data_IF_387632584714
#
_entry.id   IF_387632584714
#
_cell.length_a   1.000
_cell.length_b   1.000
_cell.length_c   1.000
_cell.angle_alpha   90.00
_cell.angle_beta   90.00
_cell.angle_gamma   90.00
#
_symmetry.space_group_name_H-M   'P 1'
#
loop_
_entity.id
_entity.type
_entity.pdbx_description
1 polymer ?
#
# COMPACT_ATOMS: atom_id res chain seq x y z
N UNK A 1 -27.31 -7.85 29.30
CA UNK A 1 -28.38 -7.07 28.51
C UNK A 1 -28.00 -7.51 27.10
N UNK A 2 -28.06 -8.03 26.20
CA UNK A 2 -27.77 -8.31 25.17
C UNK A 2 -28.74 -7.64 24.27
N UNK A 3 -28.26 -6.70 23.42
CA UNK A 3 -28.89 -6.00 21.96
C UNK A 3 -28.13 -6.75 21.24
N UNK A 4 -28.79 -8.30 20.53
CA UNK A 4 -28.71 -8.75 19.36
C UNK A 4 -29.00 -7.57 18.24
N UNK A 5 -28.56 -7.00 17.84
CA UNK A 5 -28.88 -5.74 16.52
C UNK A 5 -28.78 -6.62 15.84
N UNK A 6 -29.66 -7.29 14.74
CA UNK A 6 -29.90 -8.44 13.70
C UNK A 6 -28.62 -7.63 12.65
N UNK A 7 -27.87 -8.30 12.29
CA UNK A 7 -26.74 -7.80 11.82
C UNK A 7 -26.73 -9.44 10.78
N UNK A 8 -27.65 -9.56 10.06
CA UNK A 8 -27.94 -10.76 8.76
C UNK A 8 -26.70 -10.06 8.15
N UNK A 9 -25.44 -11.49 7.19
CA UNK A 9 -24.66 -11.93 7.04
C UNK A 9 -22.78 -11.53 7.77
N UNK A 10 -23.00 -11.27 8.94
CA UNK A 10 -21.67 -11.61 10.25
C UNK A 10 -21.94 -12.79 10.19
N UNK A 11 -20.42 -13.54 10.22
CA UNK A 11 -19.62 -14.39 11.00
C UNK A 11 -19.86 -13.95 12.37
N UNK A 12 -21.00 -14.61 13.84
CA UNK A 12 -21.19 -14.95 14.70
C UNK A 12 -19.80 -15.32 15.06
N UNK A 13 -18.94 -14.76 15.53
CA UNK A 13 -17.55 -15.38 16.41
C UNK A 13 -18.86 -16.60 17.47
N UNK A 14 -17.43 -17.73 17.13
CA UNK A 14 -17.84 -18.98 17.96
C UNK A 14 -18.06 -18.59 19.44
N UNK A 15 -19.76 -18.36 20.17
CA UNK A 15 -19.74 -18.11 21.56
C UNK A 15 -18.23 -18.64 22.44
N UNK A 16 -18.10 -17.36 23.17
CA UNK A 16 -17.42 -17.51 24.36
C UNK A 16 -17.47 -18.31 25.39
N UNK A 17 -18.38 -18.77 25.41
CA UNK A 17 -18.49 -20.17 26.37
C UNK A 17 -17.64 -21.16 25.84
N UNK A 18 -17.02 -21.06 24.90
CA UNK A 18 -15.96 -22.42 24.35
C UNK A 18 -14.81 -22.37 25.04
N UNK A 19 -14.46 -20.82 26.02
CA UNK A 19 -12.97 -20.24 26.33
C UNK A 19 -14.02 -20.67 28.27
N UNK A 20 -14.87 -21.00 28.18
CA UNK A 20 -15.27 -20.91 29.43
C UNK A 20 -14.82 -21.71 30.35
N UNK A 21 -13.94 -21.63 31.61
CA UNK A 21 -13.55 -22.81 32.48
C UNK A 21 -14.19 -24.72 32.42
N UNK A 22 -15.19 -24.01 32.88
CA UNK A 22 -16.42 -25.28 32.27
C UNK A 22 -16.37 -26.04 31.15
N UNK A 23 -16.80 -25.40 29.79
CA UNK A 23 -16.62 -26.06 28.78
C UNK A 23 -15.19 -26.67 28.17
N UNK A 24 -13.50 -25.87 29.05
CA UNK A 24 -12.43 -26.24 29.13
C UNK A 24 -12.37 -27.60 29.56
N UNK A 25 -13.12 -27.42 31.07
CA UNK A 25 -12.99 -29.14 31.74
C UNK A 25 -13.43 -30.22 30.73
N UNK A 26 -14.27 -29.43 30.41
CA UNK A 26 -15.63 -30.58 29.66
C UNK A 26 -14.57 -31.45 28.21
N UNK A 27 -14.06 -30.54 27.82
CA UNK A 27 -13.50 -31.09 26.25
C UNK A 27 -12.33 -31.62 26.54
N UNK A 28 -11.77 -30.96 28.05
CA UNK A 28 -10.38 -32.21 28.52
C UNK A 28 -11.26 -33.44 29.21
N UNK A 29 -12.50 -33.77 29.46
CA UNK A 29 -12.40 -34.66 29.93
C UNK A 29 -12.80 -35.51 28.93
N UNK A 30 -13.46 -34.90 28.14
CA UNK A 30 -13.75 -36.25 26.72
C UNK A 30 -12.66 -36.07 25.99
N UNK A 31 -11.73 -35.35 26.04
CA UNK A 31 -10.38 -35.74 25.23
C UNK A 31 -9.65 -36.97 25.79
N UNK A 32 -9.68 -37.27 27.07
CA UNK A 32 -9.26 -38.58 28.02
C UNK A 32 -10.20 -39.67 27.39
N UNK A 33 -11.34 -39.65 27.06
CA UNK A 33 -11.74 -40.42 26.17
C UNK A 33 -11.62 -41.56 24.75
N UNK A 34 -10.57 -40.88 24.01
CA UNK A 34 -10.40 -40.73 22.89
C UNK A 34 -10.55 -39.81 21.77
N UNK A 35 -10.04 -39.11 21.32
CA UNK A 35 -9.76 -38.07 20.12
C UNK A 35 -11.02 -38.40 18.91
N UNK A 36 -10.97 -39.58 18.85
CA UNK A 36 -11.94 -40.14 17.38
C UNK A 36 -13.42 -40.07 18.62
N UNK A 37 -13.68 -40.49 19.50
CA UNK A 37 -15.02 -40.58 20.16
C UNK A 37 -15.70 -38.80 20.59
N UNK A 38 -14.36 -38.08 20.87
CA UNK A 38 -14.40 -36.49 21.21
C UNK A 38 -15.02 -35.96 19.55
N UNK A 39 -14.65 -36.66 18.62
CA UNK A 39 -14.93 -35.90 17.17
C UNK A 39 -15.95 -36.59 16.90
N UNK A 40 -16.72 -37.54 17.23
CA UNK A 40 -17.77 -38.41 16.80
C UNK A 40 -19.16 -37.51 17.98
N UNK A 41 -18.44 -37.48 18.54
CA UNK A 41 -19.44 -36.80 19.95
C UNK A 41 -19.87 -34.93 19.34
N UNK A 42 -18.77 -34.55 19.13
CA UNK A 42 -18.92 -33.20 18.18
C UNK A 42 -19.68 -32.82 16.88
N UNK A 43 -19.56 -33.75 16.59
CA UNK A 43 -20.44 -34.14 15.30
C UNK A 43 -22.04 -34.46 15.55
N UNK A 44 -22.20 -35.58 16.60
CA UNK A 44 -23.61 -35.89 17.11
C UNK A 44 -24.45 -35.01 17.72
N UNK A 45 -23.47 -33.94 18.31
CA UNK A 45 -24.00 -32.45 19.30
C UNK A 45 -24.25 -31.40 17.91
N UNK A 46 -23.69 -31.77 16.90
CA UNK A 46 -24.09 -30.64 15.68
C UNK A 46 -25.01 -31.11 14.73
N UNK A 47 -25.18 -32.65 14.39
CA UNK A 47 -26.00 -33.20 13.68
C UNK A 47 -27.48 -33.61 14.50
N UNK A 48 -27.76 -33.06 15.75
CA UNK A 48 -28.79 -33.19 16.41
C UNK A 48 -29.67 -32.57 15.76
N UNK A 49 -29.85 -31.18 14.92
CA UNK A 49 -30.37 -30.47 14.50
C UNK A 49 -31.19 -30.66 12.95
N UNK A 50 -30.38 -31.66 12.32
CA UNK A 50 -30.78 -31.71 10.63
C UNK A 50 -31.36 -33.12 10.06
N UNK A 51 -32.47 -32.67 10.24
CA UNK A 51 -33.61 -33.63 9.63
C UNK A 51 -33.17 -33.91 8.24
N UNK A 52 -32.70 -34.91 7.77
CA UNK A 52 -32.79 -35.78 6.52
C UNK A 52 -33.58 -34.98 4.84
N UNK A 53 -33.16 -33.96 4.22
CA UNK A 53 -33.49 -33.65 3.32
C UNK A 53 -33.04 -33.98 1.76
N UNK A 54 -33.58 -33.92 0.89
CA UNK A 54 -33.00 -34.65 -0.12
C UNK A 54 -32.27 -33.54 -0.86
N UNK A 55 -31.17 -33.95 -1.84
CA UNK A 55 -30.66 -33.03 -2.60
C UNK A 55 -31.65 -32.54 -3.86
N UNK A 56 -31.10 -31.45 -4.20
CA UNK A 56 -32.02 -30.78 -5.50
C UNK A 56 -30.42 -30.23 -5.85
N UNK A 57 -30.98 -30.12 -7.38
CA UNK A 57 -29.43 -29.20 -8.40
C UNK A 57 -29.59 -27.84 -8.03
N UNK A 58 -28.47 -27.53 -8.31
CA UNK A 58 -27.71 -26.41 -8.01
C UNK A 58 -28.18 -25.32 -9.06
N UNK A 59 -28.98 -24.63 -8.34
CA UNK A 59 -29.11 -23.16 -9.13
C UNK A 59 -27.62 -21.88 -9.34
N UNK A 60 -27.90 -21.15 -10.63
CA UNK A 60 -27.04 -20.26 -10.84
C UNK A 60 -26.89 -19.13 -9.56
N UNK A 61 -25.50 -18.57 -9.30
CA UNK A 61 -25.17 -17.89 -8.52
C UNK A 61 -25.92 -16.48 -8.82
N UNK A 62 -26.49 -16.08 -7.94
CA UNK A 62 -27.02 -14.63 -8.11
C UNK A 62 -27.70 -14.05 -6.91
N UNK A 63 -28.35 -15.17 -5.83
CA UNK A 63 -29.04 -14.56 -4.94
C UNK A 63 -28.53 -15.43 -3.96
N UNK A 64 -28.62 -14.66 -2.41
CA UNK A 64 -28.50 -14.97 -1.05
C UNK A 64 -29.65 -16.92 -1.39
N UNK A 65 -28.65 -18.25 -1.07
CA UNK A 65 -28.82 -19.17 -0.50
C UNK A 65 -30.42 -19.72 0.20
N UNK A 66 -31.02 -19.15 -0.70
CA UNK A 66 -32.59 -19.58 0.17
C UNK A 66 -32.72 -21.04 -0.22
N UNK A 67 -33.52 -22.06 0.92
CA UNK A 67 -33.93 -22.52 -0.12
C UNK A 67 -34.76 -22.74 -0.63
N UNK A 68 -35.00 -23.91 -1.28
CA UNK A 68 -35.71 -24.02 -2.84
C UNK A 68 -37.22 -23.90 -3.05
N UNK A 69 -37.84 -23.09 -3.49
CA UNK A 69 -39.26 -23.44 -3.82
C UNK A 69 -40.23 -24.03 -3.23
N UNK A 70 -40.88 -23.61 -2.20
CA UNK A 70 -41.24 -24.97 -1.11
C UNK A 70 -40.63 -25.05 0.02
N UNK A 71 -39.64 -24.76 0.47
CA UNK A 71 -38.82 -25.38 1.43
C UNK A 71 -39.19 -23.95 2.70
N UNK A 72 -38.45 -24.12 3.90
CA UNK A 72 -38.57 -22.93 5.10
C UNK A 72 -36.90 -22.09 4.52
N UNK A 73 -37.86 -20.53 4.47
CA UNK A 73 -37.20 -19.58 4.17
C UNK A 73 -36.19 -19.16 4.96
N UNK A 74 -35.93 -20.17 6.23
CA UNK A 74 -35.07 -19.76 7.88
C UNK A 74 -33.99 -21.21 7.40
N UNK A 75 -33.95 -22.13 6.72
CA UNK A 75 -33.06 -22.73 6.45
C UNK A 75 -31.97 -22.49 5.16
N UNK A 76 -31.15 -22.34 5.23
CA UNK A 76 -30.05 -22.59 3.97
C UNK A 76 -29.62 -23.52 3.48
N UNK A 77 -29.53 -23.51 2.31
CA UNK A 77 -29.74 -24.64 1.55
C UNK A 77 -27.79 -24.92 1.30
N UNK A 78 -27.26 -25.84 1.76
CA UNK A 78 -26.14 -26.02 2.19
C UNK A 78 -25.09 -26.46 1.19
N UNK A 79 -24.37 -25.63 1.20
CA UNK A 79 -23.12 -25.75 -0.01
C UNK A 79 -22.29 -27.10 0.00
N UNK A 80 -21.56 -27.71 -1.14
CA UNK A 80 -20.82 -28.67 -0.88
C UNK A 80 -19.64 -28.51 0.03
N UNK A 81 -18.88 -27.68 -0.04
CA UNK A 81 -17.61 -27.51 1.28
C UNK A 81 -17.96 -27.21 2.58
N UNK A 82 -19.57 -27.63 2.98
CA UNK A 82 -20.49 -27.52 4.28
C UNK A 82 -20.82 -29.08 4.47
N UNK A 83 -20.39 -29.46 3.78
CA UNK A 83 -21.21 -30.78 3.77
C UNK A 83 -19.50 -32.23 3.84
N UNK A 84 -18.41 -31.39 3.93
CA UNK A 84 -17.10 -32.43 3.64
C UNK A 84 -16.25 -31.71 4.41
N UNK A 85 -14.64 -32.44 4.59
CA UNK A 85 -13.43 -31.92 4.98
C UNK A 85 -13.05 -30.84 3.71
N UNK A 86 -12.32 -30.10 4.46
CA UNK A 86 -11.42 -29.31 3.59
C UNK A 86 -10.15 -29.76 3.30
N UNK A 87 -9.09 -29.00 2.51
CA UNK A 87 -7.77 -29.53 2.55
C UNK A 87 -7.04 -29.40 3.61
N UNK A 88 -5.72 -29.85 3.86
CA UNK A 88 -5.42 -30.56 5.05
C UNK A 88 -4.77 -29.56 5.54
N UNK A 89 -3.56 -28.88 7.03
CA UNK A 89 -3.02 -28.13 7.38
C UNK A 89 -1.85 -28.35 6.59
N UNK A 90 -0.89 -26.91 6.61
CA UNK A 90 0.38 -26.64 5.73
C UNK A 90 0.26 -27.54 4.43
N UNK A 91 -0.68 -27.23 3.62
CA UNK A 91 -0.49 -27.59 2.11
C UNK A 91 0.83 -26.99 1.52
N UNK A 92 0.88 -25.51 1.80
CA UNK A 92 1.26 -24.76 1.58
C UNK A 92 2.08 -24.11 2.48
N UNK A 93 3.55 -24.02 2.78
CA UNK A 93 4.51 -23.65 3.77
C UNK A 93 4.06 -21.89 3.98
N UNK A 94 4.02 -21.40 2.47
CA UNK A 94 3.73 -20.37 3.06
C UNK A 94 2.26 -19.48 2.21
N UNK A 95 1.70 -19.23 2.83
CA UNK A 95 0.54 -19.17 1.94
C UNK A 95 -0.05 -18.30 0.92
N UNK A 96 -0.72 -18.44 0.14
CA UNK A 96 -1.51 -18.08 -1.13
C UNK A 96 -2.65 -17.37 -1.13
N UNK A 97 -2.94 -16.33 -1.82
CA UNK A 97 -4.34 -15.96 -1.81
C UNK A 97 -5.36 -17.11 -2.25
N UNK A 98 -6.49 -16.87 -1.71
CA UNK A 98 -7.69 -17.60 -3.09
C UNK A 98 -7.26 -17.37 -4.11
N UNK A 99 -7.40 -18.72 -5.17
CA UNK A 99 -7.97 -18.98 -6.45
C UNK A 99 -8.94 -17.99 -7.42
N UNK A 100 -9.63 -17.50 -6.11
CA UNK A 100 -10.67 -16.64 -6.81
C UNK A 100 -10.36 -14.87 -7.26
N UNK A 101 -9.18 -14.99 -5.94
CA UNK A 101 -8.16 -13.40 -6.46
C UNK A 101 -6.89 -13.68 -7.45
N UNK A 102 -7.18 -14.30 -7.98
CA UNK A 102 -6.11 -14.46 -9.37
C UNK A 102 -5.72 -13.20 -10.17
N UNK A 103 -7.06 -12.01 -10.12
CA UNK A 103 -7.09 -11.24 -10.94
C UNK A 103 -6.45 -10.12 -10.16
N UNK A 104 -6.07 -10.13 -8.63
CA UNK A 104 -5.25 -9.39 -7.80
C UNK A 104 -3.96 -9.31 -7.92
N UNK A 105 -3.46 -8.91 -8.97
CA UNK A 105 -1.85 -8.53 -9.07
C UNK A 105 -1.52 -7.39 -9.85
N UNK A 106 0.10 -7.20 -9.14
CA UNK A 106 0.50 -6.38 -10.22
C UNK A 106 0.73 -6.53 -11.76
N UNK A 107 0.77 -5.37 -12.06
CA UNK A 107 0.47 -5.32 -13.56
C UNK A 107 1.51 -4.25 -14.12
N UNK A 108 2.44 -4.93 -15.27
CA UNK A 108 3.63 -4.47 -15.94
C UNK A 108 2.96 -3.43 -16.75
N UNK A 109 3.55 -2.07 -17.07
CA UNK A 109 3.41 -0.91 -17.67
C UNK A 109 3.63 -1.72 -19.44
N UNK A 110 2.68 -1.66 -19.82
CA UNK A 110 2.62 -1.63 -21.56
C UNK A 110 3.57 -0.70 -22.14
N UNK A 111 4.91 -0.66 -23.14
CA UNK A 111 5.58 0.20 -23.49
C UNK A 111 5.88 1.12 -23.22
N UNK A 112 6.39 1.57 -21.76
CA UNK A 112 6.46 2.09 -21.15
C UNK A 112 8.66 2.22 -21.06
N UNK A 113 8.69 1.06 -21.46
CA UNK A 113 10.29 1.11 -21.14
C UNK A 113 11.42 -0.04 -22.38
N UNK A 114 12.02 0.29 -22.79
CA UNK A 114 12.41 -0.47 -23.64
C UNK A 114 12.94 -2.13 -23.60
N UNK A 115 12.99 -2.38 -22.01
CA UNK A 115 13.59 -3.57 -21.82
C UNK A 115 12.71 -3.91 -20.23
N UNK A 116 12.49 -5.07 -20.17
CA UNK A 116 11.67 -5.82 -19.34
C UNK A 116 12.55 -5.58 -17.65
N UNK A 117 13.65 -5.58 -17.80
CA UNK A 117 14.58 -5.16 -16.43
C UNK A 117 14.55 -3.28 -16.19
N UNK A 118 14.64 -3.04 -17.30
CA UNK A 118 14.00 -1.06 -16.60
C UNK A 118 12.14 -0.97 -17.20
N UNK A 119 11.53 -1.23 -15.94
CA UNK A 119 10.31 -1.35 -16.12
C UNK A 119 9.76 -0.87 -14.70
N UNK A 120 8.58 -1.06 -14.65
CA UNK A 120 7.31 -0.95 -13.48
C UNK A 120 6.47 -1.76 -13.47
N UNK A 121 6.32 -2.20 -12.53
CA UNK A 121 5.00 -3.16 -11.61
C UNK A 121 4.04 -2.09 -11.17
N UNK A 122 2.62 -2.03 -11.50
CA UNK A 122 1.86 -1.12 -10.74
C UNK A 122 0.60 -2.02 -9.43
N UNK A 123 0.87 -1.71 -8.54
CA UNK A 123 0.06 -1.89 -7.55
C UNK A 123 -1.46 -1.79 -7.60
N UNK A 124 -2.46 -3.03 -7.11
CA UNK A 124 -3.86 -3.08 -7.87
C UNK A 124 -5.03 -2.04 -6.56
N UNK A 125 -4.46 -1.17 -6.65
CA UNK A 125 -4.83 -0.07 -5.19
C UNK A 125 -6.34 -0.03 -5.37
N UNK A 126 -7.21 -0.41 -6.57
CA UNK A 126 -8.85 -0.72 -6.53
C UNK A 126 -9.11 -1.66 -5.85
N UNK A 127 -8.10 -2.57 -5.43
CA UNK A 127 -8.56 -4.13 -5.28
C UNK A 127 -8.02 -4.19 -3.64
N UNK A 128 -7.21 -3.29 -3.37
CA UNK A 128 -6.75 -3.59 -1.98
C UNK A 128 -7.89 -3.36 -1.13
N UNK A 129 -7.94 -3.28 0.70
CA UNK A 129 -8.28 -2.89 1.66
C UNK A 129 -7.16 -2.54 2.80
N UNK A 130 -8.05 -1.40 3.81
CA UNK A 130 -7.00 -0.95 4.58
C UNK A 130 -5.82 0.32 3.74
N UNK A 131 -4.72 0.08 4.68
CA UNK A 131 -3.73 0.94 4.03
C UNK A 131 -2.67 0.18 3.80
N UNK A 132 -2.59 -0.91 4.44
CA UNK A 132 -0.66 -1.96 4.10
C UNK A 132 -1.14 -2.84 2.95
N UNK A 133 -0.34 -2.58 1.94
CA UNK A 133 0.07 -3.14 0.53
C UNK A 133 0.41 -4.55 1.00
N UNK A 134 0.38 -5.70 0.67
CA UNK A 134 1.33 -7.09 0.88
C UNK A 134 1.88 -6.62 -0.17
N UNK A 135 3.01 -7.36 0.81
CA UNK A 135 4.95 -7.22 0.44
C UNK A 135 4.56 -7.97 -1.13
N UNK A 136 3.91 -8.89 -1.59
CA UNK A 136 3.81 -9.14 -2.82
C UNK A 136 2.89 -8.66 -3.93
N UNK A 137 2.34 -7.49 -3.60
CA UNK A 137 1.36 -6.26 -4.18
C UNK A 137 2.38 -5.09 -4.47
N UNK A 138 3.31 -5.21 -3.39
CA UNK A 138 4.26 -3.80 -3.48
C UNK A 138 4.69 -3.65 -4.91
N UNK A 139 4.40 -2.03 -5.41
CA UNK A 139 4.78 -1.61 -6.68
C UNK A 139 6.37 -1.98 -6.48
N UNK A 140 6.90 -2.22 -8.21
CA UNK A 140 8.48 -2.61 -8.73
C UNK A 140 8.09 -1.60 -9.28
N UNK A 141 9.81 -0.64 -9.17
CA UNK A 141 10.22 -0.16 -9.86
C UNK A 141 11.83 -0.04 -10.32
N UNK A 142 12.23 -0.70 -11.57
CA UNK A 142 13.95 -1.07 -11.24
C UNK A 142 14.12 -0.36 -12.88
N UNK A 143 15.98 -0.34 -12.98
CA UNK A 143 16.52 0.63 -13.97
C UNK A 143 17.15 -0.35 -14.56
N UNK A 144 17.88 -1.49 -13.87
CA UNK A 144 18.43 -2.74 -14.70
C UNK A 144 18.12 -4.08 -13.82
N UNK A 145 16.52 -4.03 -13.60
CA UNK A 145 16.26 -5.50 -12.67
C UNK A 145 15.79 -5.29 -11.59
N UNK A 146 15.77 -6.38 -10.81
CA UNK A 146 16.15 -6.80 -9.61
C UNK A 146 17.05 -8.21 -9.28
N UNK A 147 17.27 -8.38 -8.21
CA UNK A 147 18.67 -9.03 -7.53
C UNK A 147 18.43 -9.70 -6.31
N UNK A 148 18.77 -10.86 -6.28
CA UNK A 148 18.68 -11.81 -4.90
C UNK A 148 19.99 -11.65 -4.56
N UNK A 149 20.42 -10.85 -3.49
CA UNK A 149 21.78 -11.01 -3.02
C UNK A 149 22.13 -11.43 -1.95
N UNK A 150 23.27 -12.34 -1.99
CA UNK A 150 23.53 -13.13 -0.72
C UNK A 150 23.84 -12.01 0.35
N UNK A 151 22.70 -12.21 1.65
CA UNK A 151 23.16 -11.08 2.71
C UNK A 151 24.26 -11.46 3.48
N UNK A 152 25.58 -13.12 3.70
CA UNK A 152 26.17 -13.15 4.31
C UNK A 152 27.33 -12.66 3.50
N UNK A 153 27.11 -12.38 1.78
CA UNK A 153 28.38 -11.04 1.24
C UNK A 153 28.05 -9.48 1.44
N UNK A 154 26.52 -9.46 1.64
CA UNK A 154 26.65 -8.51 1.11
C UNK A 154 26.64 -7.21 2.77
N UNK A 155 27.49 -5.89 2.42
CA UNK A 155 27.62 -5.03 3.10
C UNK A 155 27.89 -3.95 3.32
N UNK A 156 27.40 -2.99 3.82
CA UNK A 156 27.13 -1.77 4.27
C UNK A 156 28.03 -0.59 4.87
N UNK A 157 28.67 0.20 3.85
CA UNK A 157 29.80 1.34 3.97
C UNK A 157 29.27 2.12 4.89
N UNK A 158 29.68 3.05 5.34
CA UNK A 158 29.52 4.37 5.51
C UNK A 158 30.74 5.08 6.54
N UNK A 159 31.04 6.10 4.94
CA UNK A 159 32.01 7.01 4.84
C UNK A 159 31.92 8.89 4.65
N UNK A 160 32.62 9.60 5.46
CA UNK A 160 32.26 10.97 4.72
C UNK A 160 33.48 11.31 3.56
N UNK A 161 33.13 12.44 2.60
CA UNK A 161 33.62 13.31 1.98
C UNK A 161 34.77 13.52 3.00
N UNK A 162 34.94 13.78 3.94
CA UNK A 162 36.83 13.91 4.16
C UNK A 162 36.37 13.05 5.70
N UNK A 163 37.49 13.38 6.56
CA UNK A 163 37.59 12.61 8.27
C UNK A 163 37.05 13.82 9.39
N UNK A 164 36.84 14.48 9.20
CA UNK A 164 35.94 15.20 9.83
C UNK A 164 34.61 15.57 10.04
N UNK A 165 33.85 15.07 8.86
CA UNK A 165 32.35 14.72 8.64
C UNK A 165 32.13 13.05 9.39
N UNK A 166 33.09 12.24 9.19
CA UNK A 166 32.93 10.88 9.61
C UNK A 166 34.30 10.75 10.36
N UNK A 167 34.28 10.55 11.90
CA UNK A 167 35.26 10.47 12.14
C UNK A 167 35.79 8.97 12.17
N UNK A 168 34.89 7.84 12.26
CA UNK A 168 35.53 6.53 12.38
C UNK A 168 34.50 5.94 11.44
N UNK A 169 34.91 5.69 9.78
CA UNK A 169 33.89 5.27 8.96
C UNK A 169 34.01 3.54 8.96
N UNK A 170 33.43 2.81 8.91
CA UNK A 170 32.70 1.90 9.19
C UNK A 170 32.27 1.12 7.80
N UNK A 171 31.84 -0.31 7.93
CA UNK A 171 31.65 -1.56 6.89
C UNK A 171 30.84 -2.80 8.16
N UNK A 172 29.61 -2.66 8.05
CA UNK A 172 28.55 -3.02 8.22
C UNK A 172 28.36 -4.60 8.12
N UNK A 173 28.44 -5.81 8.26
CA UNK A 173 27.63 -6.87 8.33
C UNK A 173 26.06 -6.63 7.91
N UNK A 174 25.40 -7.62 7.73
CA UNK A 174 23.85 -7.57 8.49
C UNK A 174 23.67 -8.62 9.51
N UNK A 175 24.49 -9.15 9.82
CA UNK A 175 24.43 -9.81 11.18
C UNK A 175 24.96 -9.01 12.00
N UNK A 176 25.63 -8.08 12.09
CA UNK A 176 25.91 -6.50 12.70
C UNK A 176 24.54 -6.10 12.88
N UNK A 177 24.26 -5.41 11.72
CA UNK A 177 22.84 -4.50 11.92
C UNK A 177 21.66 -5.31 12.49
N UNK A 178 21.59 -6.46 12.26
CA UNK A 178 20.37 -6.88 12.92
C UNK A 178 20.37 -7.30 14.46
N UNK A 179 22.07 -7.24 15.05
CA UNK A 179 22.14 -7.24 16.36
C UNK A 179 21.40 -5.70 17.26
N UNK A 180 21.71 -4.92 15.82
CA UNK A 180 21.41 -3.45 16.23
C UNK A 180 19.77 -3.40 16.83
N UNK A 181 19.30 -2.13 17.94
CA UNK A 181 18.18 -2.17 18.38
C UNK A 181 17.68 -2.06 16.59
N UNK A 182 15.62 -2.02 16.58
CA UNK A 182 15.44 -1.93 15.53
C UNK A 182 14.03 -1.48 15.61
N UNK A 183 13.68 -0.35 15.10
CA UNK A 183 12.22 0.08 14.86
C UNK A 183 11.46 -0.73 13.64
N UNK A 184 9.96 -0.38 13.74
CA UNK A 184 9.30 -1.27 12.72
C UNK A 184 8.16 0.01 12.76
N UNK A 185 7.99 1.10 11.33
CA UNK A 185 7.01 2.03 11.17
C UNK A 185 6.33 1.75 9.98
N UNK A 186 4.76 2.32 9.92
CA UNK A 186 4.07 2.45 8.66
C UNK A 186 4.79 3.53 7.41
N UNK A 187 4.90 3.39 6.92
CA UNK A 187 5.19 4.67 5.46
C UNK A 187 4.59 4.20 4.22
N UNK A 188 4.31 5.32 3.55
CA UNK A 188 3.82 5.05 2.15
C UNK A 188 5.54 5.19 1.56
N UNK A 189 5.33 4.61 0.04
CA UNK A 189 6.09 5.03 -0.86
C UNK A 189 5.91 5.36 -2.28
N UNK A 190 5.97 6.58 -2.39
CA UNK A 190 5.24 6.88 -3.98
C UNK A 190 6.49 7.34 -4.70
N UNK A 191 6.80 6.47 -6.28
CA UNK A 191 7.27 7.10 -7.74
C UNK A 191 7.44 8.56 -7.82
N UNK A 192 8.01 9.37 -8.13
CA UNK A 192 7.76 10.87 -8.48
C UNK A 192 7.14 10.39 -9.89
N UNK A 193 7.35 9.19 -10.39
CA UNK A 193 6.61 9.90 -11.89
C UNK A 193 5.43 9.19 -11.60
N UNK A 194 5.01 8.65 -10.47
CA UNK A 194 3.08 8.02 -10.54
C UNK A 194 2.10 8.92 -10.53
N UNK A 195 1.29 8.89 -11.64
CA UNK A 195 0.52 10.12 -12.25
C UNK A 195 0.89 10.54 -13.27
N UNK A 196 2.26 10.30 -13.68
CA UNK A 196 3.28 11.21 -14.70
C UNK A 196 2.75 11.56 -16.47
N UNK A 197 1.96 10.34 -16.70
CA UNK A 197 1.06 10.32 -18.14
C UNK A 197 0.43 11.45 -17.48
N UNK A 198 -0.63 11.35 -16.96
CA UNK A 198 -1.63 12.41 -16.81
C UNK A 198 -1.38 13.90 -17.11
N UNK A 199 -0.01 14.23 -17.44
CA UNK A 199 0.40 15.68 -17.79
C UNK A 199 -0.03 16.26 -18.87
N UNK A 200 0.18 15.20 -19.85
CA UNK A 200 -0.34 15.73 -21.10
C UNK A 200 -2.18 15.68 -21.11
N UNK A 201 -2.65 14.37 -20.92
CA UNK A 201 -4.32 14.25 -21.50
C UNK A 201 -4.18 12.78 -20.38
N UNK A 202 -5.54 12.52 -20.55
CA UNK A 202 -5.87 11.02 -19.81
C UNK A 202 -5.29 10.26 -20.83
N UNK A 203 -4.39 9.42 -20.34
CA UNK A 203 -3.52 8.19 -21.15
C UNK A 203 -3.65 7.38 -20.69
N UNK A 204 -4.34 6.65 -19.28
CA UNK A 204 -4.36 5.32 -19.25
C UNK A 204 -5.75 5.11 -18.32
N UNK A 205 -6.67 3.96 -18.38
CA UNK A 205 -7.96 3.93 -17.77
C UNK A 205 -8.51 3.58 -15.93
N UNK A 206 -7.34 3.05 -15.83
CA UNK A 206 -7.60 2.70 -14.22
C UNK A 206 -6.84 2.86 -13.23
N UNK A 207 -7.06 3.19 -12.09
CA UNK A 207 -6.35 3.83 -10.58
C UNK A 207 -5.29 2.52 -10.96
N UNK A 208 -5.00 1.65 -11.04
CA UNK A 208 -3.72 0.62 -10.76
C UNK A 208 -3.12 1.35 -11.61
N UNK A 209 -3.07 1.55 -13.24
CA UNK A 209 -2.42 2.20 -13.81
C UNK A 209 -1.63 3.99 -13.78
N UNK A 210 -2.39 4.83 -13.46
CA UNK A 210 -2.87 6.14 -13.29
C UNK A 210 -1.98 6.12 -11.48
N UNK A 211 -1.94 5.58 -10.61
CA UNK A 211 -1.71 6.17 -9.46
C UNK A 211 -0.68 4.71 -8.70
N UNK A 212 -0.85 3.53 -9.25
CA UNK A 212 -0.21 2.19 -9.11
C UNK A 212 1.20 2.07 -8.60
N UNK A 213 1.88 3.23 -8.64
CA UNK A 213 3.34 3.25 -8.13
C UNK A 213 3.10 4.14 -6.67
N UNK A 214 2.76 3.25 -5.86
CA UNK A 214 2.13 4.33 -4.51
C UNK A 214 2.12 2.69 -3.92
N UNK A 215 2.42 2.43 -2.83
CA UNK A 215 2.22 1.61 -1.78
C UNK A 215 2.76 1.47 -0.54
N UNK A 216 2.37 1.09 0.76
CA UNK A 216 2.83 1.32 2.10
C UNK A 216 2.62 0.40 2.60
N UNK A 217 3.88 0.24 3.88
CA UNK A 217 4.45 -0.67 4.76
C UNK A 217 4.98 -0.72 5.69
N UNK A 218 4.30 -1.76 6.68
CA UNK A 218 5.44 -1.37 7.66
C UNK A 218 6.75 -2.09 7.66
N UNK A 219 7.65 -0.74 7.24
CA UNK A 219 9.26 -1.07 7.46
C UNK A 219 10.11 -1.00 8.81
N UNK A 220 11.19 -2.52 8.75
CA UNK A 220 11.62 -2.93 10.05
C UNK A 220 13.11 -2.73 9.63
N UNK A 221 13.79 -1.76 10.62
CA UNK A 221 15.02 -1.84 10.75
C UNK A 221 15.90 -0.66 11.30
N UNK A 222 17.09 -0.47 11.50
CA UNK A 222 18.14 0.52 12.61
C UNK A 222 17.83 1.62 11.81
N UNK A 223 17.47 2.60 12.78
CA UNK A 223 17.50 4.28 12.72
C UNK A 223 18.77 4.76 11.89
N UNK A 224 18.62 5.41 10.91
CA UNK A 224 20.29 5.89 10.08
C UNK A 224 20.87 6.44 11.24
N UNK A 225 20.29 7.01 12.10
CA UNK A 225 20.81 8.28 13.22
C UNK A 225 21.62 7.18 14.21
N UNK A 226 21.20 6.06 14.38
CA UNK A 226 21.86 4.86 15.33
C UNK A 226 23.31 4.48 14.58
N UNK A 227 23.24 4.62 13.20
CA UNK A 227 24.92 3.78 12.90
C UNK A 227 25.08 5.18 12.56
N UNK A 228 25.11 6.66 12.57
CA UNK A 228 25.75 8.13 12.28
C UNK A 228 26.62 7.85 13.50
N UNK A 229 25.63 7.89 14.72
CA UNK A 229 26.21 7.71 16.36
C UNK A 229 27.64 6.80 16.21
N UNK A 230 27.20 6.00 15.53
CA UNK A 230 28.41 5.00 16.12
C UNK A 230 29.72 4.82 14.77
N UNK A 231 29.13 5.63 13.84
CA UNK A 231 30.40 6.09 13.29
C UNK A 231 30.85 7.49 13.30
N UNK A 232 30.89 8.36 14.85
CA UNK A 232 30.85 10.04 14.63
C UNK A 232 30.73 10.88 13.68
N UNK A 233 29.58 10.45 13.20
CA UNK A 233 29.25 11.88 12.28
C UNK A 233 29.02 13.05 12.73
N UNK A 234 29.79 13.97 12.47
CA UNK A 234 29.41 15.68 12.66
C UNK A 234 28.73 16.19 11.86
N UNK A 235 27.09 16.23 12.30
CA UNK A 235 25.55 16.78 11.79
C UNK A 235 25.76 18.27 11.52
N UNK A 236 26.52 19.03 12.36
CA UNK A 236 27.25 20.57 11.48
C UNK A 236 27.83 20.49 10.02
N UNK A 237 28.94 19.38 10.25
CA UNK A 237 29.69 19.59 8.82
C UNK A 237 29.31 18.94 7.89
N UNK A 238 28.22 17.88 7.99
CA UNK A 238 28.13 17.01 7.35
C UNK A 238 26.17 17.29 6.84
N UNK A 239 26.20 17.71 6.13
CA UNK A 239 24.99 18.58 5.48
C UNK A 239 23.99 17.53 4.63
N UNK A 240 24.80 16.76 4.13
CA UNK A 240 23.97 15.68 2.85
C UNK A 240 24.49 14.41 3.07
N UNK A 241 23.79 13.63 2.98
CA UNK A 241 23.80 11.93 2.42
C UNK A 241 23.64 11.36 1.23
N UNK A 242 24.48 11.08 0.88
CA UNK A 242 24.49 10.01 -0.55
C UNK A 242 24.10 8.28 -0.36
N UNK A 243 23.22 7.92 -0.55
CA UNK A 243 22.69 6.57 -0.45
C UNK A 243 22.78 5.89 -1.76
N UNK A 244 23.92 4.57 -1.90
CA UNK A 244 24.11 4.23 -3.47
C UNK A 244 23.37 2.92 -3.09
N UNK A 245 23.06 2.07 -3.94
CA UNK A 245 23.12 0.79 -4.04
C UNK A 245 24.15 -0.36 -5.03
N UNK A 246 24.15 -1.49 -4.46
CA UNK A 246 24.65 -2.84 -5.40
C UNK A 246 24.47 -3.13 -6.30
N UNK A 247 23.04 -2.93 -6.67
CA UNK A 247 22.78 -3.13 -7.85
C UNK A 247 23.42 -2.63 -9.51
N UNK A 248 23.67 -3.19 -10.77
CA UNK A 248 24.05 -2.66 -11.97
C UNK A 248 23.76 -0.96 -12.31
N UNK A 249 22.53 -0.79 -11.74
CA UNK A 249 22.46 0.87 -11.80
C UNK A 249 22.73 1.81 -11.22
N UNK A 250 23.50 1.22 -9.67
CA UNK A 250 23.99 1.86 -8.98
C UNK A 250 23.37 3.32 -8.35
N UNK A 251 22.40 2.95 -7.92
CA UNK A 251 21.47 4.27 -8.01
C UNK A 251 21.57 5.20 -6.72
N UNK A 252 22.12 6.59 -7.09
CA UNK A 252 22.57 7.57 -5.77
C UNK A 252 21.40 8.40 -5.95
N UNK A 253 21.47 8.97 -4.72
CA UNK A 253 20.43 10.50 -4.35
C UNK A 253 20.69 10.68 -3.28
N UNK A 254 21.02 12.45 -3.30
CA UNK A 254 21.38 13.13 -2.08
C UNK A 254 19.69 13.04 -1.02
N UNK A 255 20.00 12.85 -0.21
CA UNK A 255 19.05 13.16 1.30
C UNK A 255 19.90 14.50 2.15
N UNK A 256 19.04 15.28 2.44
CA UNK A 256 19.34 16.09 3.62
C UNK A 256 19.52 15.96 4.39
N UNK A 257 20.05 16.30 5.69
CA UNK A 257 20.71 15.87 6.85
C UNK A 257 19.71 15.95 7.95
N UNK A 258 18.62 16.91 7.72
CA UNK A 258 17.39 17.24 8.60
C UNK A 258 16.84 16.35 8.74
N UNK A 259 16.87 15.62 7.47
CA UNK A 259 15.95 14.28 7.50
C UNK A 259 16.41 12.67 8.10
N UNK A 260 17.54 12.94 8.30
CA UNK A 260 18.09 11.90 9.43
C UNK A 260 18.23 11.99 10.75
N UNK A 261 18.62 13.72 10.90
CA UNK A 261 18.01 13.92 12.38
C UNK A 261 16.88 14.27 13.13
N UNK A 262 15.97 13.66 12.65
CA UNK A 262 14.48 13.70 12.66
C UNK A 262 14.59 12.40 13.56
N UNK A 263 15.13 11.10 12.73
CA UNK A 263 15.22 9.49 13.33
C UNK A 263 14.33 9.11 12.54
N UNK A 264 13.77 9.75 11.27
CA UNK A 264 12.55 8.75 10.62
C UNK A 264 13.37 7.80 9.53
N UNK A 265 14.43 8.05 8.73
CA UNK A 265 15.28 7.37 8.35
C UNK A 265 15.51 6.25 8.42
N UNK A 266 15.50 5.16 7.86
CA UNK A 266 15.65 3.65 8.50
C UNK A 266 16.31 3.43 7.60
N UNK A 267 17.58 2.18 8.18
CA UNK A 267 18.39 1.37 7.17
C UNK A 267 17.61 0.07 7.31
N UNK A 268 16.62 -0.46 6.08
CA UNK A 268 15.84 -1.53 6.56
C UNK A 268 16.22 -2.32 5.98
N UNK A 269 15.57 -3.99 6.83
CA UNK A 269 16.02 -5.03 5.86
C UNK A 269 14.46 -5.82 6.59
N UNK A 270 13.49 -5.48 7.00
CA UNK A 270 12.25 -6.00 6.93
C UNK A 270 10.99 -5.15 6.26
N UNK A 271 9.67 -6.11 5.80
CA UNK A 271 9.13 -5.43 5.26
C UNK A 271 7.76 -6.66 5.76
N UNK A 272 6.86 -5.46 6.26
CA UNK A 272 5.32 -6.25 6.54
C UNK A 272 5.32 -7.53 7.48
N UNK A 273 6.39 -7.77 8.25
CA UNK A 273 6.73 -8.74 8.99
C UNK A 273 7.41 -9.95 8.84
N UNK A 274 7.92 -9.43 7.47
CA UNK A 274 9.07 -10.47 6.39
C UNK A 274 10.28 -9.66 6.38
N UNK A 275 11.95 -10.27 6.22
CA UNK A 275 12.30 -9.67 5.14
C UNK A 275 11.89 -9.13 3.69
N UNK A 276 12.63 -7.99 3.63
CA UNK A 276 12.53 -7.59 2.51
C UNK A 276 12.84 -8.74 1.08
N UNK A 277 11.69 -8.09 0.04
CA UNK A 277 11.20 -9.64 -0.67
C UNK A 277 13.10 -9.17 -2.37
N UNK A 278 13.51 -9.51 -2.65
CA UNK A 278 14.30 -9.24 -3.86
C UNK A 278 14.19 -8.27 -4.29
N UNK A 279 12.74 -7.68 -5.43
CA UNK A 279 12.53 -6.63 -6.09
C UNK A 279 12.31 -5.46 -5.11
N UNK A 280 12.09 -5.83 -3.58
CA UNK A 280 11.99 -4.75 -2.89
C UNK A 280 13.57 -4.04 -2.50
N UNK A 281 14.36 -4.73 -2.93
CA UNK A 281 15.94 -4.31 -2.03
C UNK A 281 16.22 -5.30 -1.06
N UNK A 282 16.03 -6.88 -1.07
CA UNK A 282 16.77 -7.32 -0.37
C UNK A 282 18.15 -7.55 -0.52
N UNK A 283 19.34 -7.35 0.41
CA UNK A 283 18.80 -7.80 1.75
C UNK A 283 18.57 -6.02 2.35
N UNK A 284 19.03 -5.19 2.22
CA UNK A 284 19.20 -3.85 2.80
C UNK A 284 18.59 -2.55 1.81
N UNK A 285 17.65 -1.74 2.39
CA UNK A 285 17.23 -0.76 1.91
C UNK A 285 17.33 0.50 2.96
N UNK A 286 17.53 1.75 2.28
CA UNK A 286 17.65 2.97 2.41
C UNK A 286 15.70 3.43 2.80
N UNK A 287 15.10 3.47 4.01
CA UNK A 287 13.82 4.35 3.96
C UNK A 287 13.45 5.84 4.38
N UNK A 288 13.00 6.49 3.52
CA UNK A 288 13.37 8.17 3.46
C UNK A 288 11.64 8.40 3.99
N UNK A 289 11.02 8.68 4.77
CA UNK A 289 9.54 8.79 4.75
C UNK A 289 9.14 10.08 4.19
N UNK A 290 8.18 9.91 3.43
CA UNK A 290 7.37 11.77 2.73
C UNK A 290 8.01 12.18 1.81
N UNK A 291 9.42 11.69 1.27
CA UNK A 291 9.85 11.94 -0.12
C UNK A 291 9.68 11.08 -1.02
N UNK A 292 10.35 11.25 -2.13
CA UNK A 292 9.78 10.15 -3.44
C UNK A 292 10.79 9.10 -3.35
N UNK A 293 10.13 8.04 -3.66
CA UNK A 293 10.38 6.72 -3.74
C UNK A 293 12.02 6.23 -4.46
N UNK A 294 12.60 7.33 -5.33
CA UNK A 294 13.76 7.16 -5.86
C UNK A 294 14.55 7.44 -4.85
N UNK A 295 14.06 7.87 -3.63
CA UNK A 295 15.82 8.52 -2.26
C UNK A 295 15.47 7.15 -1.54
N UNK A 296 14.36 5.91 -1.54
CA UNK A 296 14.52 4.97 -1.13
C UNK A 296 15.61 3.88 -1.35
N UNK A 297 16.27 3.93 -1.62
CA UNK A 297 17.56 3.32 -2.16
C UNK A 297 17.44 1.98 -1.82
N UNK A 298 17.35 0.83 -2.79
CA UNK A 298 17.29 -0.67 -2.82
C UNK A 298 18.71 -1.28 -2.74
N UNK A 299 19.03 -2.25 -2.43
CA UNK A 299 20.19 -3.23 -2.31
C UNK A 299 21.49 -2.36 -1.40
N UNK A 300 21.04 -1.20 -0.53
CA UNK A 300 22.11 -0.35 -0.11
C UNK A 300 22.90 -0.85 0.34
N UNK A 301 24.45 0.14 -0.17
CA UNK A 301 25.36 -0.84 -0.29
C UNK A 301 26.77 0.26 0.46
N UNK A 302 26.43 1.44 0.39
CA UNK A 302 27.07 2.92 0.75
C UNK A 302 26.34 3.62 1.01
N UNK A 303 26.60 4.44 2.43
CA UNK A 303 26.09 6.04 2.73
C UNK A 303 27.52 6.60 2.85
N UNK A 304 27.79 7.43 2.17
CA UNK A 304 28.66 9.12 2.47
C UNK A 304 27.69 10.23 2.47
N UNK A 305 28.08 10.90 3.75
CA UNK A 305 28.44 12.08 4.54
C UNK A 305 29.12 13.07 3.87
N UNK A 306 28.42 13.69 3.35
CA UNK A 306 29.13 15.17 3.10
C UNK A 306 28.60 16.88 3.56
N UNK A 307 29.20 17.78 2.88
CA UNK A 307 29.08 19.18 3.48
C UNK A 307 28.02 19.83 2.03
N UNK A 308 28.07 19.07 1.11
CA UNK A 308 27.47 19.71 0.01
C UNK A 308 26.10 18.71 -0.93
N UNK A 309 25.91 19.28 -1.65
CA UNK A 309 25.12 18.37 -2.49
C UNK A 309 25.79 17.25 -3.66
N UNK A 310 25.25 16.26 -3.41
CA UNK A 310 26.60 15.27 -4.46
C UNK A 310 25.92 15.44 -6.20
N UNK A 311 24.73 16.27 -6.43
CA UNK A 311 24.49 16.54 -7.91
C UNK A 311 24.10 15.05 -8.56
N UNK A 312 24.02 14.21 -8.16
CA UNK A 312 23.81 12.33 -8.53
C UNK A 312 23.37 12.59 -10.13
N UNK A 313 23.65 11.65 -10.96
CA UNK A 313 23.32 11.79 -12.48
C UNK A 313 21.98 11.58 -12.51
N UNK A 314 20.98 11.33 -11.74
CA UNK A 314 19.51 11.14 -12.09
C UNK A 314 18.88 12.49 -11.47
N UNK A 315 19.73 12.76 -10.24
CA UNK A 315 19.22 14.33 -9.67
C UNK A 315 18.83 15.35 -10.80
N UNK A 316 20.50 15.94 -11.51
CA UNK A 316 20.86 16.57 -12.69
C UNK A 316 20.11 16.47 -13.49
N UNK A 317 20.00 15.12 -14.35
CA UNK A 317 19.30 14.56 -15.80
C UNK A 317 17.38 14.64 -15.62
N UNK A 318 17.18 13.47 -14.07
CA UNK A 318 15.84 12.90 -14.74
C UNK A 318 14.47 13.77 -13.87
N UNK A 319 15.30 14.38 -12.82
CA UNK A 319 14.17 14.85 -11.32
C UNK A 319 14.42 16.69 -11.40
N UNK A 320 14.45 16.91 -12.47
CA UNK A 320 14.64 18.73 -12.66
C UNK A 320 12.80 19.28 -13.61
N UNK A 321 12.69 20.40 -12.96
CA UNK A 321 11.12 21.21 -13.90
C UNK A 321 11.71 22.23 -14.23
N UNK A 322 11.25 22.05 -15.26
CA UNK A 322 11.14 23.87 -15.71
C UNK A 322 10.00 24.57 -15.61
N UNK A 323 10.05 25.73 -15.39
CA UNK A 323 9.27 25.92 -14.07
C UNK A 323 8.98 27.35 -15.46
N UNK A 324 7.56 27.89 -15.31
CA UNK A 324 7.05 29.07 -15.99
C UNK A 324 7.71 29.81 -16.85
N UNK A 325 8.81 30.49 -15.66
CA UNK A 325 10.15 31.67 -15.67
C UNK A 325 11.04 30.77 -16.60
N UNK A 326 11.12 29.73 -17.22
CA UNK A 326 12.56 29.49 -17.91
C UNK A 326 13.69 29.27 -16.67
N UNK A 327 13.67 28.99 -15.74
CA UNK A 327 14.11 28.67 -14.79
C UNK A 327 13.70 27.23 -13.84
N UNK A 328 15.29 26.46 -13.71
CA UNK A 328 15.24 25.40 -13.60
C UNK A 328 14.56 25.02 -11.81
N UNK A 329 13.92 24.59 -11.58
CA UNK A 329 13.53 23.62 -9.89
C UNK A 329 14.23 22.07 -10.23
N UNK A 330 15.27 21.82 -9.44
CA UNK A 330 15.34 20.66 -8.74
C UNK A 330 14.28 19.84 -7.82
N UNK A 331 13.45 18.99 -8.42
CA UNK A 331 12.75 18.53 -7.92
C UNK A 331 13.17 17.55 -6.82
N UNK A 332 12.95 17.81 -5.65
CA UNK A 332 13.60 16.81 -4.68
C UNK A 332 13.41 16.48 -3.71
N UNK A 333 11.94 16.00 -3.76
CA UNK A 333 12.00 15.43 -2.17
C UNK A 333 10.33 15.31 -1.68
N UNK A 334 9.86 16.14 -1.24
CA UNK A 334 8.87 15.93 -0.15
C UNK A 334 7.84 15.70 -0.81
N UNK A 335 7.03 14.49 -0.67
CA UNK A 335 5.56 14.41 -1.31
C UNK A 335 4.32 15.33 -1.02
N UNK A 336 3.91 16.16 -1.77
CA UNK A 336 2.67 16.63 -1.51
C UNK A 336 1.22 16.10 -1.12
N UNK A 337 0.35 16.48 -0.65
CA UNK A 337 -1.01 16.15 -0.05
C UNK A 337 -1.72 15.89 -1.50
N UNK A 338 -2.02 13.94 -1.16
CA UNK A 338 -2.35 13.64 -2.76
C UNK A 338 -3.30 12.76 -2.45
N UNK A 339 -5.03 12.55 -2.96
CA UNK A 339 -5.68 11.56 -2.68
C UNK A 339 -5.91 11.11 -4.18
N UNK A 340 -6.74 10.02 -4.15
CA UNK A 340 -7.46 8.88 -5.14
C UNK A 340 -8.26 8.71 -5.02
N UNK A 341 -9.79 8.22 -5.60
CA UNK A 341 -10.67 7.41 -5.30
C UNK A 341 -10.27 6.06 -5.86
N UNK A 342 -10.20 4.85 -5.48
CA UNK A 342 -10.35 3.35 -5.54
C UNK A 342 -11.20 2.79 -5.49
N UNK A 343 -12.53 3.39 -5.32
CA UNK A 343 -13.89 2.55 -5.41
C UNK A 343 -14.67 3.80 -5.51
N UNK A 344 -15.92 3.25 -6.60
CA UNK A 344 -15.71 3.24 -8.19
C UNK A 344 -14.43 4.47 -8.76
N UNK A 345 -14.00 3.61 -9.46
CA UNK A 345 -12.64 4.23 -10.09
C UNK A 345 -12.80 3.51 -11.33
N UNK A 346 -11.57 4.32 -12.65
CA UNK A 346 -11.51 3.70 -13.87
C UNK A 346 -11.56 2.45 -14.39
N UNK A 347 -12.49 1.67 -14.85
CA UNK A 347 -12.16 0.12 -15.23
C UNK A 347 -13.27 -0.92 -14.49
N UNK A 348 -13.82 0.11 -13.59
CA UNK A 348 -14.85 -0.81 -12.35
C UNK A 348 -16.70 -0.67 -13.19
N UNK A 349 -17.59 -0.86 -13.15
CA UNK A 349 -19.01 -0.66 -13.56
C UNK A 349 -20.14 -0.87 -11.80
N UNK A 350 -20.73 0.57 -12.06
CA UNK A 350 -21.78 -0.22 -11.17
C UNK A 350 -23.02 -0.81 -11.79
N UNK A 351 -23.22 -1.79 -11.33
CA UNK A 351 -24.38 -2.40 -11.93
C UNK A 351 -25.54 -1.91 -11.65
N UNK A 352 -26.01 -1.22 -10.74
CA UNK A 352 -27.30 -0.79 -10.44
C UNK A 352 -27.35 0.51 -9.91
N UNK A 353 -28.90 1.28 -10.11
CA UNK A 353 -29.00 2.70 -9.14
C UNK A 353 -29.07 1.89 -7.98
N UNK A 354 -28.91 2.95 -6.54
CA UNK A 354 -28.69 2.50 -5.78
C UNK A 354 -27.52 3.52 -4.58
N UNK A 355 -27.22 2.20 -3.16
CA UNK A 355 -26.03 2.91 -2.18
C UNK A 355 -24.70 2.42 -2.62
N UNK A 356 -23.73 3.16 -2.84
CA UNK A 356 -22.76 2.70 -2.93
C UNK A 356 -21.42 3.46 -1.80
N UNK A 357 -20.35 2.76 -1.34
CA UNK A 357 -19.77 3.29 -0.74
C UNK A 357 -18.28 4.15 -1.59
N UNK A 358 -18.14 5.25 -1.93
CA UNK A 358 -17.10 5.69 -2.41
C UNK A 358 -15.90 5.54 -1.49
N UNK A 359 -14.74 4.82 -1.63
CA UNK A 359 -13.43 4.43 -1.01
C UNK A 359 -12.72 4.96 -1.37
N UNK A 360 -11.49 5.48 -0.72
CA UNK A 360 -9.91 6.41 -1.62
C UNK A 360 -8.53 6.34 -0.99
N UNK A 361 -7.86 6.33 -1.15
CA UNK A 361 -6.52 6.55 -0.19
C UNK A 361 -6.31 8.12 -0.59
N UNK A 362 -5.41 8.31 0.55
CA UNK A 362 -5.11 10.16 0.76
C UNK A 362 -3.68 9.98 1.16
N UNK A 363 -2.59 10.90 1.09
CA UNK A 363 -1.36 10.27 1.91
C UNK A 363 -0.74 12.25 1.83
N UNK A 364 0.22 12.44 2.74
CA UNK A 364 1.47 13.42 2.50
C UNK A 364 2.86 13.07 2.77
N UNK A 365 3.92 13.32 2.21
CA UNK A 365 4.93 13.64 3.07
C UNK A 365 5.43 14.58 4.07
N UNK A 366 4.43 15.59 4.15
CA UNK A 366 4.61 16.53 5.62
C UNK A 366 3.65 15.94 6.41
N UNK A 367 3.61 15.18 6.65
CA UNK A 367 2.44 14.57 7.72
C UNK A 367 1.69 13.90 7.50
N UNK A 368 0.36 14.12 8.88
CA UNK A 368 -0.54 13.22 8.27
C UNK A 368 -2.10 13.91 7.28
N UNK A 369 -2.40 13.24 7.00
CA UNK A 369 -3.91 13.74 6.20
C UNK A 369 -5.10 14.33 7.36
N UNK A 370 -5.34 15.55 7.43
CA UNK A 370 -6.25 16.43 8.36
C UNK A 370 -7.64 16.17 7.60
N UNK A 371 -7.84 15.73 6.64
CA UNK A 371 -9.43 15.58 5.76
C UNK A 371 -9.23 15.36 4.31
N UNK A 372 -10.38 14.66 3.58
CA UNK A 372 -10.68 14.05 2.26
C UNK A 372 -11.67 14.54 1.80
N UNK A 373 -12.16 15.44 1.21
CA UNK A 373 -13.39 15.85 0.55
C UNK A 373 -13.67 15.50 -0.55
N UNK A 374 -14.76 14.74 -0.78
CA UNK A 374 -15.17 13.91 -2.35
C UNK A 374 -16.44 15.22 -2.39
N UNK A 375 -16.38 14.63 -4.11
CA UNK A 375 -17.39 15.82 -4.85
C UNK A 375 -18.00 14.18 -5.64
N UNK A 376 -19.01 14.26 -5.95
CA UNK A 376 -19.98 13.80 -7.14
C UNK A 376 -20.07 14.53 -8.00
N UNK A 377 -19.84 15.92 -8.22
CA UNK A 377 -20.59 16.98 -9.27
C UNK A 377 -19.25 17.90 -10.47
N UNK A 378 -18.04 16.81 -10.23
CA UNK A 378 -16.98 17.70 -10.48
C UNK A 378 -16.62 18.60 -9.76
N UNK A 379 -16.60 18.79 -8.83
CA UNK A 379 -15.79 19.81 -8.01
C UNK A 379 -17.02 21.32 -7.71
N UNK A 380 -17.97 21.35 -7.94
CA UNK A 380 -18.60 22.06 -7.77
C UNK A 380 -19.37 22.01 -6.58
N UNK A 381 -19.37 21.12 -5.91
CA UNK A 381 -20.09 20.70 -4.00
C UNK A 381 -19.21 19.91 -3.85
N UNK A 382 -18.55 20.08 -2.14
CA UNK A 382 -17.68 18.64 -1.58
C UNK A 382 -18.69 18.34 -0.43
N UNK A 383 -18.01 17.64 0.14
CA UNK A 383 -18.81 16.45 1.13
C UNK A 383 -17.53 16.35 2.32
N UNK A 384 -17.06 16.16 3.28
CA UNK A 384 -15.94 15.57 3.84
C UNK A 384 -16.19 14.59 4.40
N UNK A 385 -15.42 13.59 4.05
CA UNK A 385 -15.15 12.34 4.26
C UNK A 385 -15.08 11.41 5.42
N UNK A 386 -15.37 10.37 6.04
CA UNK A 386 -14.77 9.68 6.90
C UNK A 386 -13.04 9.13 6.82
N UNK A 387 -12.24 9.60 7.56
CA UNK A 387 -11.02 8.56 7.70
C UNK A 387 -11.34 7.40 8.30
N UNK A 388 -10.82 6.41 7.90
CA UNK A 388 -10.29 5.20 8.74
C UNK A 388 -9.27 5.46 9.86
N UNK A 389 -9.14 5.21 10.82
CA UNK A 389 -7.98 4.69 11.79
C UNK A 389 -7.22 3.58 11.65
N UNK A 390 -5.79 3.75 11.75
CA UNK A 390 -5.34 4.42 12.34
C UNK A 390 -4.78 5.84 11.04
N UNK A 391 -4.98 7.32 11.59
CA UNK A 391 -4.45 7.54 10.63
C UNK A 391 -3.26 8.43 11.17
N UNK A 392 -1.84 8.04 10.53
CA UNK A 392 -0.22 7.70 10.92
C UNK A 392 0.18 8.82 10.12
N UNK A 393 1.23 9.69 10.43
CA UNK A 393 2.01 10.93 9.92
C UNK A 393 3.30 10.28 8.62
N UNK A 394 3.00 10.27 7.45
CA UNK A 394 3.76 9.91 6.48
C UNK A 394 3.42 8.83 5.50
N UNK A 395 1.98 8.31 6.14
CA UNK A 395 1.41 7.12 5.73
C UNK A 395 0.15 7.13 4.70
N UNK A 396 -0.20 6.30 4.56
CA UNK A 396 -1.47 5.83 3.29
C UNK A 396 -2.44 6.25 4.74
N UNK A 397 -3.53 7.12 4.25
CA UNK A 397 -4.64 7.48 5.07
C UNK A 397 -6.23 6.53 4.34
N UNK A 398 -6.79 5.76 5.03
CA UNK A 398 -7.95 4.91 3.82
C UNK A 398 -8.79 6.42 4.12
N UNK A 399 -9.80 6.50 3.00
CA UNK A 399 -11.32 7.30 3.98
C UNK A 399 -12.60 6.69 2.83
N UNK A 400 -13.77 7.21 3.11
CA UNK A 400 -15.23 6.38 2.59
C UNK A 400 -15.86 7.31 2.86
N UNK A 401 -17.00 7.27 2.20
CA UNK A 401 -18.04 8.50 2.13
C UNK A 401 -19.64 7.69 1.24
N UNK A 402 -20.72 7.63 1.75
CA UNK A 402 -21.54 7.19 1.14
C UNK A 402 -22.22 7.55 0.27
N UNK A 403 -22.71 7.21 -0.75
CA UNK A 403 -23.34 8.00 -1.84
C UNK A 403 -24.43 7.00 -2.42
N UNK A 404 -25.34 8.03 -2.75
CA UNK A 404 -26.72 7.09 -3.59
C UNK A 404 -26.55 7.47 -5.06
N UNK A 405 -25.97 6.66 -5.72
CA UNK A 405 -26.39 7.22 -7.40
C UNK A 405 -27.26 7.02 -7.62
N UNK A 406 -27.99 8.06 -8.83
CA UNK A 406 -29.36 8.23 -9.48
C UNK A 406 -29.39 7.80 -11.02
N UNK A 407 -28.23 6.45 -11.23
CA UNK A 407 -28.25 6.56 -12.39
C UNK A 407 -27.63 7.46 -13.79
N UNK A 408 -27.35 8.84 -13.00
CA UNK A 408 -27.25 9.89 -14.14
C UNK A 408 -25.99 9.87 -13.87
N UNK A 409 -24.81 10.64 -15.07
CA UNK A 409 -23.42 10.50 -15.37
C UNK A 409 -23.46 11.37 -13.97
N UNK A 410 -21.76 11.16 -13.67
CA UNK A 410 -21.46 11.93 -12.11
C UNK A 410 -19.89 11.88 -12.69
N UNK A 411 -19.78 13.06 -11.98
CA UNK A 411 -18.07 13.57 -12.13
C UNK A 411 -17.66 13.32 -10.43
N UNK A 412 -16.91 12.05 -10.00
CA UNK A 412 -16.38 11.78 -9.02
C UNK A 412 -15.15 11.77 -8.36
N UNK A 413 -14.35 13.14 -7.39
CA UNK A 413 -12.95 13.55 -7.08
C UNK A 413 -12.95 13.25 -5.77
N UNK A 414 -11.99 13.38 -5.56
CA UNK A 414 -11.64 13.62 -3.88
C UNK A 414 -10.27 14.59 -3.89
N UNK A 415 -10.60 15.42 -3.49
CA UNK A 415 -9.41 16.31 -2.56
C UNK A 415 -8.86 16.28 -1.01
N UNK A 416 -7.61 16.12 -0.91
CA UNK A 416 -7.18 16.03 0.50
C UNK A 416 -6.40 17.14 1.11
N UNK A 417 -6.74 17.48 2.49
CA UNK A 417 -5.74 18.38 3.12
C UNK A 417 -4.94 17.59 4.04
N UNK A 418 -3.47 18.24 4.33
CA UNK A 418 -2.86 17.63 5.32
C UNK A 418 -2.46 18.60 6.65
N UNK A 419 -2.57 17.97 7.14
CA UNK A 419 -1.85 18.90 8.87
C UNK A 419 -0.85 20.71 8.73
N UNK A 420 -0.31 20.46 7.64
CA UNK A 420 0.00 21.80 6.96
C UNK A 420 -0.79 22.69 6.69
N UNK A 421 -1.75 22.16 6.65
CA UNK A 421 -3.10 23.33 5.42
C UNK A 421 -2.84 23.14 4.06
N UNK A 422 -2.11 22.22 3.74
CA UNK A 422 -1.86 22.19 2.11
C UNK A 422 -2.91 21.68 1.59
N UNK A 423 -3.42 22.00 0.32
CA UNK A 423 -4.86 21.59 -0.06
C UNK A 423 -4.30 20.83 -1.43
N UNK A 424 -4.52 19.61 -1.50
CA UNK A 424 -4.32 19.52 -3.11
C UNK A 424 -5.29 20.19 -4.50
N UNK A 425 -4.48 20.32 -4.96
CA UNK A 425 -4.52 21.33 -6.24
C UNK A 425 -5.21 20.81 -7.18
N UNK A 426 -6.19 21.69 -8.05
CA UNK A 426 -6.99 20.91 -9.76
C UNK A 426 -5.92 20.79 -10.62
N UNK A 427 -6.06 20.34 -11.32
CA UNK A 427 -5.07 20.04 -12.69
C UNK A 427 -4.64 21.44 -13.22
N UNK A 428 -5.70 22.86 -13.23
CA UNK A 428 -5.68 23.81 -13.94
C UNK A 428 -4.57 24.48 -13.00
N UNK A 429 -4.76 24.57 -11.36
CA UNK A 429 -3.71 24.78 -10.53
C UNK A 429 -2.37 24.49 -10.27
N UNK A 430 -2.12 23.42 -10.50
CA UNK A 430 -0.99 22.51 -10.67
C UNK A 430 -0.42 22.87 -12.06
N UNK A 431 -0.70 23.26 -12.75
CA UNK A 431 -0.24 23.57 -14.33
C UNK A 431 0.33 25.12 -14.21
N UNK A 432 -0.21 25.70 -13.34
CA UNK A 432 -0.04 27.56 -13.60
C UNK A 432 1.27 27.04 -12.89
N UNK A 433 1.36 26.41 -11.89
CA UNK A 433 2.97 26.73 -11.00
C UNK A 433 3.96 25.92 -11.44
N UNK A 434 3.15 24.97 -12.27
CA UNK A 434 4.40 23.96 -12.77
C UNK A 434 4.33 24.14 -14.03
N UNK A 435 5.94 23.44 -14.93
CA UNK A 435 6.23 23.56 -16.43
C UNK A 435 5.04 22.72 -17.07
N UNK A 436 4.89 22.97 -18.41
CA UNK A 436 4.44 22.77 -19.33
C UNK A 436 4.56 20.93 -19.84
N UNK A 437 6.09 21.14 -19.20
CA UNK A 437 6.80 20.00 -19.57
C UNK A 437 7.58 19.02 -18.31
N UNK A 438 6.67 19.29 -17.65
CA UNK A 438 7.03 17.96 -16.00
C UNK A 438 6.63 17.12 -16.71
N UNK A 439 7.27 15.92 -15.81
CA UNK A 439 6.97 15.13 -16.12
C UNK A 439 6.54 14.03 -14.72
N UNK A 440 7.34 14.93 -13.88
CA UNK A 440 7.51 13.90 -12.16
C UNK A 440 5.81 15.02 -11.59
N UNK A 441 5.50 14.13 -10.29
CA UNK A 441 5.10 15.10 -9.08
C UNK A 441 3.68 15.44 -9.57
N UNK A 442 3.11 14.54 -10.00
CA UNK A 442 1.30 14.91 -10.74
C UNK A 442 0.43 14.66 -9.06
N UNK A 443 0.38 15.68 -8.58
CA UNK A 443 -0.45 15.58 -7.59
C UNK A 443 -2.05 15.98 -7.23
N UNK A 444 -2.11 16.84 -8.78
CA UNK A 444 -3.90 17.08 -9.11
C UNK A 444 -4.90 16.22 -8.87
N UNK A 445 -5.91 16.76 -8.42
CA UNK A 445 -7.34 15.91 -8.32
C UNK A 445 -7.34 14.98 -9.19
N UNK A 446 -7.66 13.67 -9.22
CA UNK A 446 -7.97 12.71 -10.11
C UNK A 446 -9.78 13.40 -10.38
N UNK A 447 -10.08 12.60 -11.86
CA UNK A 447 -11.86 12.86 -11.95
C UNK A 447 -12.09 11.65 -12.35
N UNK A 448 -13.08 11.04 -11.98
CA UNK A 448 -13.66 9.37 -12.41
C UNK A 448 -15.28 10.11 -13.39
N UNK A 449 -15.52 10.20 -14.67
CA UNK A 449 -16.56 10.11 -14.93
C UNK A 449 -17.14 8.68 -14.57
N UNK A 450 -18.23 8.33 -13.36
CA UNK A 450 -19.18 7.48 -13.98
C UNK A 450 -20.18 7.54 -15.20
N UNK A 451 -20.66 7.33 -16.20
CA UNK A 451 -21.46 7.16 -16.98
C UNK A 451 -23.00 6.65 -16.72
N UNK A 452 -23.98 6.82 -17.58
CA UNK A 452 -25.40 6.03 -17.60
C UNK A 452 -25.30 4.58 -17.53
N UNK A 453 -24.62 4.22 -18.15
CA UNK A 453 -24.42 2.39 -17.98
C UNK A 453 -23.51 2.04 -16.77
N UNK A 454 -23.24 2.92 -16.09
CA UNK A 454 -22.44 2.42 -14.71
C UNK A 454 -20.92 2.55 -15.24
N UNK A 455 -20.57 2.56 -15.97
CA UNK A 455 -19.16 2.37 -16.20
C UNK A 455 -18.49 3.68 -15.87
N UNK A 456 -16.91 3.24 -15.65
CA UNK A 456 -16.07 4.37 -14.57
C UNK A 456 -14.99 4.38 -15.71
N UNK A 457 -14.71 5.38 -16.38
CA UNK A 457 -14.11 6.38 -17.18
C UNK A 457 -12.98 7.25 -16.13
N UNK A 458 -11.31 7.43 -16.76
CA UNK A 458 -10.66 8.13 -16.47
C UNK A 458 -10.73 9.21 -17.62
N UNK A 459 -10.86 10.62 -16.48
CA UNK A 459 -11.44 11.81 -17.36
C UNK A 459 -10.43 13.25 -16.63
N UNK A 460 -10.22 14.20 -17.43
CA UNK A 460 -9.71 15.50 -17.26
C UNK A 460 -10.40 16.80 -17.13
N UNK A 461 -10.81 16.92 -16.24
CA UNK A 461 -11.40 18.43 -16.00
C UNK A 461 -10.78 19.22 -16.80
N UNK A 462 -10.70 20.00 -17.46
CA UNK A 462 -9.82 21.82 -17.71
C UNK A 462 -9.66 23.41 -16.44
#
# INVERSE_FOLDING_TARGET
MDSDSGMSGRLVKAPENFLHPDGVRQVFAEAKKGRRDFIRAAFAAAGAGAGAGAAAPLASAASNPVAPDGGDPNILELPEHSKGLGQPVVTDGYGKPSKYEGNVQRRQSPGLTQTTQASVSFAPLQSLFGIVTPSGLHFERHHQGWWDIDPSKHRLMINGSDDQIVKTPRVFTMDELMRLPSVSRFHFIECGANTGMEWGNVAVPTCQYTHGMLSCSEFTGVPLRTLFEMCGVDYKRGRFVLGEGADGSSMTRTVPMELVESGEVIVAYGQNGEMLRPEQGYPLRLVVPGVQGVSWIKYLRRIEVGDQPYGAKDEAIHYMDLMPGGQHRQYTSTQECKSVITTPSGGQVLLDEGFYNISGLAWSGKGKVKRVDVSVDGGRTWRTARLESPVLSKCLTRFNIDWVWDGKPALVQSRAVDETGYVQPTYKQLRAVRSTRSTYHNHAIQTWLVQESGEVKNVQLA
#
